data_IF_167001584087
#
_entry.id   IF_167001584087
#
_cell.length_a   1.000
_cell.length_b   1.000
_cell.length_c   1.000
_cell.angle_alpha   90.00
_cell.angle_beta   90.00
_cell.angle_gamma   90.00
#
_symmetry.space_group_name_H-M   'P 1'
#
loop_
_entity.id
_entity.type
_entity.pdbx_description
1 polymer ?
#
# COMPACT_ATOMS: atom_id res chain seq x y z
N UNK A 1 -22.21 19.26 -4.65
CA UNK A 1 -21.14 18.54 -5.25
C UNK A 1 -20.60 17.47 -4.45
N UNK A 2 -20.62 16.28 -4.14
CA UNK A 2 -19.89 15.34 -3.32
C UNK A 2 -18.59 15.04 -4.46
N UNK A 3 -17.40 15.57 -3.39
CA UNK A 3 -15.97 15.06 -4.19
C UNK A 3 -16.29 13.64 -4.18
N UNK A 4 -15.96 12.69 -5.08
CA UNK A 4 -15.51 10.88 -4.63
C UNK A 4 -14.20 11.02 -4.14
N UNK A 5 -14.02 10.83 -2.65
CA UNK A 5 -12.84 10.05 -1.94
C UNK A 5 -12.90 8.91 -1.98
N UNK A 6 -12.78 8.59 -3.10
CA UNK A 6 -12.08 7.06 -3.57
C UNK A 6 -11.23 6.73 -4.65
N UNK A 7 -10.22 5.79 -3.86
CA UNK A 7 -9.14 5.37 -5.14
C UNK A 7 -9.85 5.63 -6.45
N UNK A 8 -9.59 6.41 -7.37
CA UNK A 8 -9.18 6.72 -8.86
C UNK A 8 -8.08 5.77 -9.64
N UNK A 9 -8.62 4.94 -11.05
CA UNK A 9 -7.98 4.09 -11.95
C UNK A 9 -6.64 5.39 -12.38
N UNK A 10 -5.82 5.08 -12.49
CA UNK A 10 -4.55 5.72 -12.78
C UNK A 10 -4.57 6.37 -14.69
N UNK A 11 -4.03 7.29 -15.05
CA UNK A 11 -4.21 7.37 -16.01
C UNK A 11 -3.93 6.54 -16.90
N UNK A 12 -4.05 6.15 -18.49
CA UNK A 12 -3.80 4.83 -19.45
C UNK A 12 -2.67 5.02 -19.69
N UNK A 13 -1.77 3.82 -19.74
CA UNK A 13 -0.63 3.22 -19.92
C UNK A 13 0.34 3.83 -18.29
N UNK A 14 -0.15 4.15 -17.44
CA UNK A 14 0.36 4.23 -16.06
C UNK A 14 -0.07 3.68 -15.03
N UNK A 15 0.67 2.61 -13.96
CA UNK A 15 0.46 2.01 -13.02
C UNK A 15 0.32 3.11 -11.50
N UNK A 16 -0.48 2.81 -10.81
CA UNK A 16 -1.05 3.29 -9.71
C UNK A 16 -0.26 2.47 -8.36
N UNK A 17 0.93 2.96 -7.38
CA UNK A 17 0.94 2.01 -6.06
C UNK A 17 0.38 2.34 -5.26
N UNK A 18 -0.32 0.89 -4.19
CA UNK A 18 -0.75 1.50 -3.35
C UNK A 18 0.36 0.71 -1.90
N UNK A 19 0.46 1.40 -1.14
CA UNK A 19 1.54 1.00 0.14
C UNK A 19 0.61 0.80 1.57
N UNK A 20 1.01 -0.24 2.05
CA UNK A 20 0.36 -0.15 3.49
C UNK A 20 1.14 -0.74 4.43
N UNK A 21 1.27 -0.38 5.96
CA UNK A 21 2.43 -0.62 7.02
C UNK A 21 1.65 -1.31 8.29
N UNK A 22 1.99 -2.16 8.80
CA UNK A 22 1.06 -2.77 10.22
C UNK A 22 2.56 -3.63 10.85
N UNK A 23 2.05 -3.13 11.88
CA UNK A 23 2.78 -3.41 13.33
C UNK A 23 2.02 -4.19 14.29
N UNK A 24 2.67 -5.72 14.59
CA UNK A 24 1.80 -6.39 15.77
C UNK A 24 2.13 -5.91 16.98
N UNK A 25 0.93 -5.20 17.79
CA UNK A 25 1.78 -4.62 19.61
C UNK A 25 2.11 -5.45 20.20
N UNK A 26 2.10 -7.36 20.35
CA UNK A 26 2.37 -8.34 20.83
C UNK A 26 3.47 -8.32 21.16
N UNK A 27 4.15 -8.15 19.62
CA UNK A 27 5.80 -8.91 19.48
C UNK A 27 6.73 -7.91 18.85
N UNK A 28 6.00 -6.46 18.85
CA UNK A 28 6.77 -5.30 18.00
C UNK A 28 7.04 -5.43 16.53
N UNK A 29 6.70 -6.54 16.13
CA UNK A 29 6.97 -6.89 14.82
C UNK A 29 6.46 -6.47 13.35
N UNK A 30 7.06 -5.75 12.54
CA UNK A 30 6.75 -4.75 11.55
C UNK A 30 6.31 -5.71 10.11
N UNK A 31 5.43 -5.26 9.30
CA UNK A 31 5.78 -5.82 7.76
C UNK A 31 4.89 -4.50 6.93
N UNK A 32 5.35 -4.08 6.32
CA UNK A 32 4.95 -3.02 4.93
C UNK A 32 4.21 -3.83 3.83
N UNK A 33 3.27 -3.74 2.59
CA UNK A 33 3.33 -4.47 1.43
C UNK A 33 2.69 -3.37 0.85
N UNK A 34 2.84 -4.08 -1.02
CA UNK A 34 2.03 -2.85 -1.86
C UNK A 34 1.66 -3.10 -2.77
N UNK A 35 0.73 -3.19 -3.40
CA UNK A 35 -0.36 -3.46 -4.73
C UNK A 35 0.33 -2.41 -5.58
N UNK A 36 1.14 -2.80 -7.17
CA UNK A 36 1.18 -2.39 -8.58
C UNK A 36 -0.51 -2.31 -9.15
N UNK A 37 -1.59 -1.19 -9.06
CA UNK A 37 -2.60 -1.49 -9.91
C UNK A 37 -2.23 -0.90 -11.24
N UNK A 38 -2.64 -1.53 -12.98
CA UNK A 38 -2.57 -1.09 -14.38
C UNK A 38 -3.78 0.05 -13.86
N UNK A 39 -4.05 0.66 -15.33
CA UNK A 39 -4.85 1.72 -15.68
C UNK A 39 -6.41 1.10 -15.91
N UNK A 40 -6.37 -0.32 -15.64
CA UNK A 40 -7.75 -1.07 -16.17
C UNK A 40 -8.18 -1.22 -14.64
N UNK A 41 -7.79 -1.22 -13.36
CA UNK A 41 -7.35 -1.04 -11.99
C UNK A 41 -7.02 -2.64 -12.10
N UNK A 42 -6.53 -3.52 -12.63
CA UNK A 42 -5.91 -4.60 -11.60
C UNK A 42 -4.88 -4.60 -11.62
N UNK A 43 -4.94 -5.29 -10.26
CA UNK A 43 -3.76 -5.64 -9.30
C UNK A 43 -2.84 -7.04 -10.12
N UNK A 44 -1.22 -5.78 -10.79
CA UNK A 44 -0.71 -6.80 -12.07
C UNK A 44 0.58 -7.10 -10.93
N UNK A 45 0.77 -6.75 -9.89
CA UNK A 45 2.38 -6.96 -9.05
C UNK A 45 1.85 -6.81 -7.87
N UNK A 46 2.61 -7.55 -7.00
CA UNK A 46 2.28 -7.40 -5.10
C UNK A 46 3.96 -7.19 -4.68
N UNK A 47 3.85 -6.83 -3.64
CA UNK A 47 5.02 -6.34 -2.73
C UNK A 47 5.06 -6.55 -1.40
N UNK A 48 5.78 -7.39 -0.69
CA UNK A 48 6.17 -7.49 0.90
C UNK A 48 7.56 -7.57 1.64
N UNK A 49 7.29 -6.87 2.42
CA UNK A 49 9.05 -6.33 3.63
C UNK A 49 8.18 -6.66 4.55
N UNK A 50 9.25 -7.54 5.18
CA UNK A 50 9.81 -7.51 6.69
C UNK A 50 10.34 -6.54 7.27
N UNK A 51 9.88 -5.88 8.04
CA UNK A 51 10.96 -5.03 8.95
C UNK A 51 11.44 -5.10 9.74
N UNK A 52 11.42 -5.75 10.18
CA UNK A 52 11.71 -5.90 11.70
C UNK A 52 10.49 -5.64 12.92
N UNK A 53 11.19 -4.94 13.51
CA UNK A 53 11.09 -3.99 14.69
C UNK A 53 11.18 -2.40 14.62
N UNK A 54 9.82 -2.11 14.15
CA UNK A 54 9.60 -0.36 14.34
C UNK A 54 8.37 -0.26 14.46
N UNK A 55 8.64 1.19 14.62
CA UNK A 55 7.18 1.77 14.73
C UNK A 55 5.98 2.06 14.05
N UNK A 56 4.65 2.00 13.84
CA UNK A 56 4.04 2.05 12.85
C UNK A 56 3.80 2.98 11.73
N UNK A 57 4.52 4.15 12.36
CA UNK A 57 5.14 5.71 11.62
C UNK A 57 5.70 4.96 10.32
N UNK A 58 6.92 4.52 11.03
CA UNK A 58 7.72 3.75 10.09
C UNK A 58 7.43 2.52 9.10
N UNK A 59 6.57 1.41 9.48
CA UNK A 59 5.82 0.42 8.50
C UNK A 59 5.03 1.33 7.30
N UNK A 60 4.68 2.33 7.39
CA UNK A 60 3.65 2.49 6.91
C UNK A 60 3.60 4.29 5.68
N UNK A 61 5.10 4.06 5.85
CA UNK A 61 6.14 6.00 5.04
C UNK A 61 6.75 5.00 4.18
#
# INVERSE_FOLDING_TARGET
MRGHMGWERPIQGFFKVNCDGAVNQEDGKARAGGLLRDDQGRSVWGVVANLGECPPLTAGL
#
